data_IF_135788147417
#
_entry.id   IF_135788147417
#
_cell.length_a   1.000
_cell.length_b   1.000
_cell.length_c   1.000
_cell.angle_alpha   90.00
_cell.angle_beta   90.00
_cell.angle_gamma   90.00
#
_symmetry.space_group_name_H-M   'P 1'
#
loop_
_entity.id
_entity.type
_entity.pdbx_description
1 polymer ?
#
# COMPACT_ATOMS: atom_id res chain seq x y z
N UNK A 1 -11.58 -16.68 -13.63
CA UNK A 1 -12.31 -15.90 -12.40
C UNK A 1 -10.92 -15.43 -11.33
N UNK A 2 -10.39 -14.08 -11.37
CA UNK A 2 -8.71 -13.85 -10.83
C UNK A 2 -9.07 -14.05 -9.74
N UNK A 3 -7.88 -15.12 -9.09
CA UNK A 3 -7.35 -15.02 -7.05
C UNK A 3 -7.11 -13.90 -7.31
N UNK A 4 -7.94 -12.95 -6.08
CA UNK A 4 -8.10 -11.55 -5.60
C UNK A 4 -7.63 -12.37 -4.03
N UNK A 5 -6.06 -12.74 -3.82
CA UNK A 5 -5.33 -13.76 -2.86
C UNK A 5 -6.17 -12.81 -1.56
N UNK A 6 -6.69 -13.59 -0.77
CA UNK A 6 -7.94 -12.68 0.16
C UNK A 6 -7.12 -11.90 1.29
N UNK A 7 -6.13 -12.04 1.55
CA UNK A 7 -4.64 -11.18 2.17
C UNK A 7 -4.82 -9.87 2.07
N UNK A 8 -5.85 -9.16 1.13
CA UNK A 8 -5.36 -7.88 1.26
C UNK A 8 -6.71 -7.23 1.21
N UNK A 9 -8.06 -7.83 1.80
CA UNK A 9 -9.31 -7.73 2.39
C UNK A 9 -9.44 -6.24 3.38
N UNK A 10 -8.12 -6.05 4.21
CA UNK A 10 -7.71 -4.79 4.55
C UNK A 10 -7.02 -3.86 4.81
N UNK A 11 -6.66 -3.87 3.19
CA UNK A 11 -5.62 -2.58 2.23
C UNK A 11 -6.83 -1.94 2.02
N UNK A 12 -6.34 -0.37 2.95
CA UNK A 12 -7.29 0.78 2.18
C UNK A 12 -6.22 1.16 0.66
N UNK A 13 -7.07 1.50 -0.20
CA UNK A 13 -6.49 2.07 -1.55
C UNK A 13 -6.34 3.44 -1.34
N UNK A 14 -5.07 4.25 -1.63
CA UNK A 14 -5.41 5.91 -1.96
C UNK A 14 -4.56 6.07 -2.68
N UNK A 15 -5.96 7.36 -3.64
CA UNK A 15 -4.94 8.05 -4.82
C UNK A 15 -3.74 8.71 -4.28
N UNK A 16 -3.07 8.49 -5.49
CA UNK A 16 -1.91 9.35 -5.72
C UNK A 16 -1.98 10.97 -5.97
N UNK A 17 -1.38 12.08 -5.32
CA UNK A 17 -1.75 13.33 -5.72
C UNK A 17 -0.68 13.45 -6.70
N UNK A 18 -0.99 14.55 -7.31
CA UNK A 18 -0.27 15.16 -8.95
C UNK A 18 1.33 15.19 -8.75
N UNK A 19 2.13 14.58 -9.27
CA UNK A 19 3.16 15.42 -9.09
C UNK A 19 3.93 14.51 -7.70
N UNK A 20 3.16 13.65 -7.27
CA UNK A 20 4.02 12.92 -5.83
C UNK A 20 4.88 12.00 -6.10
N UNK A 21 5.97 12.62 -5.45
CA UNK A 21 7.02 11.02 -5.08
C UNK A 21 6.91 9.98 -4.70
N UNK A 22 7.43 8.97 -5.22
CA UNK A 22 7.32 7.25 -4.52
C UNK A 22 7.03 7.66 -3.47
N UNK A 23 8.80 8.29 -2.54
CA UNK A 23 8.75 7.85 -1.36
C UNK A 23 7.55 8.72 -0.02
N UNK A 24 7.44 9.58 -0.85
CA UNK A 24 5.81 10.16 -0.25
C UNK A 24 4.87 9.55 -0.13
N UNK A 25 4.34 9.06 -1.49
CA UNK A 25 3.15 8.17 -1.39
C UNK A 25 2.84 6.64 -0.66
N UNK A 26 4.43 6.30 -1.03
CA UNK A 26 4.32 4.99 0.20
C UNK A 26 4.77 5.56 1.61
N UNK A 27 4.66 6.99 2.51
CA UNK A 27 4.85 6.88 3.74
C UNK A 27 3.42 7.28 3.89
N UNK A 28 2.66 7.71 2.64
CA UNK A 28 0.74 7.62 3.17
C UNK A 28 0.52 6.45 3.09
N UNK A 29 0.75 5.94 2.18
CA UNK A 29 0.15 4.48 2.00
C UNK A 29 0.26 3.41 3.65
N UNK A 30 1.52 3.45 4.11
CA UNK A 30 1.92 3.24 5.54
C UNK A 30 0.90 3.32 6.16
N UNK A 31 1.16 4.89 6.33
CA UNK A 31 0.31 5.46 7.48
C UNK A 31 -1.63 5.22 7.89
N UNK A 32 -1.68 5.26 6.30
CA UNK A 32 -3.46 4.83 6.36
C UNK A 32 -3.40 3.91 6.29
N UNK A 33 -2.55 2.39 6.59
CA UNK A 33 -3.16 0.93 6.58
C UNK A 33 -2.10 0.60 7.90
N UNK A 34 -1.84 1.55 8.82
CA UNK A 34 -1.36 1.34 10.16
C UNK A 34 0.18 -0.14 10.09
N UNK A 35 0.77 0.00 9.05
CA UNK A 35 1.81 -0.94 8.50
C UNK A 35 3.04 -0.02 9.40
N UNK A 36 3.69 -1.41 9.61
CA UNK A 36 4.83 -1.13 9.73
C UNK A 36 5.84 -0.82 8.97
N UNK A 37 7.16 -0.07 8.45
CA UNK A 37 8.21 -0.62 7.92
C UNK A 37 8.36 -1.66 6.47
N UNK A 38 8.28 -2.57 7.69
CA UNK A 38 9.18 -4.42 7.31
C UNK A 38 7.22 -4.84 6.97
N UNK A 39 6.24 -4.38 7.25
CA UNK A 39 5.00 -4.83 6.44
C UNK A 39 5.18 -4.31 5.17
N UNK A 40 5.28 -3.12 5.18
CA UNK A 40 4.83 -2.42 4.02
C UNK A 40 5.97 -3.14 3.22
N UNK A 41 6.99 -3.04 3.08
CA UNK A 41 8.38 -4.42 2.31
C UNK A 41 7.83 -5.45 1.94
N UNK A 42 7.15 -6.07 2.98
CA UNK A 42 6.97 -7.50 2.83
C UNK A 42 5.21 -7.65 1.52
N UNK A 43 4.65 -6.33 1.10
CA UNK A 43 3.70 -6.29 0.51
C UNK A 43 4.60 -6.49 -1.42
N UNK A 44 4.26 -8.50 -1.33
CA UNK A 44 4.71 -8.58 -2.88
C UNK A 44 3.46 -8.03 -3.71
N UNK A 45 3.42 -6.71 -4.21
CA UNK A 45 3.04 -6.30 -5.14
C UNK A 45 3.44 -5.34 -6.27
N UNK A 46 4.54 -5.11 -5.83
CA UNK A 46 6.01 -3.98 -6.70
C UNK A 46 6.75 -5.14 -7.27
#
# INVERSE_FOLDING_TARGET
MSETNEAQSWLFSIEPYDEESLSHFLGRFRRRNYLSPSALAGLKQF
#
